data_IF_608149281774
#
_entry.id   IF_608149281774
#
_cell.length_a   1.000
_cell.length_b   1.000
_cell.length_c   1.000
_cell.angle_alpha   90.00
_cell.angle_beta   90.00
_cell.angle_gamma   90.00
#
_symmetry.space_group_name_H-M   'P 1'
#
loop_
_entity.id
_entity.type
_entity.pdbx_description
1 polymer ?
#
# COMPACT_ATOMS: atom_id res chain seq x y z
N UNK A 1 -15.33 16.46 -14.97
CA UNK A 1 -15.44 15.06 -15.62
C UNK A 1 -15.67 13.94 -14.08
N UNK A 2 -16.47 13.39 -14.65
CA UNK A 2 -16.87 12.15 -13.98
C UNK A 2 -15.80 11.70 -13.34
N UNK A 3 -15.57 11.27 -11.69
CA UNK A 3 -15.33 10.62 -10.64
C UNK A 3 -14.79 8.90 -11.35
N UNK A 4 -16.34 8.90 -11.92
CA UNK A 4 -16.04 7.08 -12.12
C UNK A 4 -15.28 6.69 -13.98
N UNK A 5 -14.59 7.73 -14.06
CA UNK A 5 -14.19 7.01 -15.27
C UNK A 5 -13.11 5.75 -15.90
N UNK A 6 -13.03 5.23 -16.64
CA UNK A 6 -12.84 4.09 -16.97
C UNK A 6 -13.55 2.53 -17.21
N UNK A 7 -13.09 1.35 -17.33
CA UNK A 7 -13.79 -0.05 -17.64
C UNK A 7 -14.90 -0.56 -16.77
N UNK A 8 -16.17 -0.76 -17.28
CA UNK A 8 -17.16 -1.40 -16.23
C UNK A 8 -17.08 -2.72 -16.49
N UNK A 9 -17.54 -3.63 -15.55
CA UNK A 9 -17.87 -4.69 -15.60
C UNK A 9 -19.49 -4.66 -15.15
N UNK A 10 -20.45 -5.13 -15.82
CA UNK A 10 -22.15 -4.98 -15.66
C UNK A 10 -22.41 -6.75 -15.62
N UNK A 11 -22.63 -7.10 -14.30
CA UNK A 11 -23.86 -8.86 -14.21
C UNK A 11 -24.76 -8.79 -13.88
N UNK A 12 -25.63 -9.03 -15.30
CA UNK A 12 -27.17 -8.71 -14.88
C UNK A 12 -27.83 -9.72 -16.33
N UNK A 13 -28.39 -10.46 -16.20
CA UNK A 13 -29.19 -11.55 -16.84
C UNK A 13 -30.24 -11.02 -17.92
N UNK A 14 -30.53 -9.63 -18.17
CA UNK A 14 -31.45 -8.76 -18.31
C UNK A 14 -30.98 -7.58 -18.98
N UNK A 15 -29.59 -7.47 -18.47
CA UNK A 15 -29.06 -6.33 -19.36
C UNK A 15 -29.66 -5.73 -20.79
N UNK A 16 -29.62 -6.64 -21.93
CA UNK A 16 -29.62 -6.80 -22.75
C UNK A 16 -31.40 -6.82 -23.20
N UNK A 17 -32.15 -7.37 -22.29
CA UNK A 17 -33.80 -7.39 -21.90
C UNK A 17 -34.32 -6.11 -21.95
N UNK A 18 -35.25 -5.46 -22.33
CA UNK A 18 -35.54 -4.10 -22.04
C UNK A 18 -36.24 -3.34 -20.74
N UNK A 19 -35.96 -2.60 -20.04
CA UNK A 19 -36.35 -2.17 -18.39
C UNK A 19 -35.44 -1.79 -18.56
N UNK A 20 -35.44 -2.03 -16.22
CA UNK A 20 -34.36 -0.79 -15.45
C UNK A 20 -33.39 -1.09 -15.81
N UNK A 21 -32.65 -2.44 -15.99
CA UNK A 21 -31.36 -3.05 -16.30
C UNK A 21 -30.41 -2.24 -17.70
N UNK A 22 -31.51 -3.10 -18.57
CA UNK A 22 -31.09 -2.12 -19.94
C UNK A 22 -30.87 -0.94 -20.09
N UNK A 23 -32.14 0.44 -19.33
CA UNK A 23 -31.69 1.46 -19.36
C UNK A 23 -30.81 2.27 -18.71
N UNK A 24 -30.18 1.21 -17.24
CA UNK A 24 -28.93 1.67 -16.44
C UNK A 24 -27.27 1.07 -17.32
N UNK A 25 -27.79 -0.29 -17.87
CA UNK A 25 -26.62 -0.43 -19.29
C UNK A 25 -26.08 0.97 -20.10
N UNK A 26 -27.51 1.01 -20.77
CA UNK A 26 -27.49 2.13 -21.97
C UNK A 26 -26.89 3.29 -21.07
N UNK A 27 -27.26 3.91 -20.23
CA UNK A 27 -26.95 5.14 -19.22
C UNK A 27 -25.46 4.78 -19.48
N UNK A 28 -25.00 3.58 -18.81
CA UNK A 28 -23.43 3.77 -18.37
C UNK A 28 -22.78 3.73 -20.14
N UNK A 29 -23.47 3.47 -21.09
CA UNK A 29 -22.70 2.97 -22.39
C UNK A 29 -22.74 4.61 -22.87
N UNK A 30 -23.71 5.45 -22.70
CA UNK A 30 -23.75 6.88 -23.31
C UNK A 30 -22.53 7.92 -22.61
N UNK A 31 -22.35 7.16 -21.86
CA UNK A 31 -20.63 7.96 -21.21
C UNK A 31 -19.05 7.36 -21.79
N UNK A 32 -19.37 6.69 -22.79
CA UNK A 32 -18.56 6.53 -24.18
C UNK A 32 -17.51 5.40 -23.26
N UNK A 33 -18.05 5.01 -22.32
CA UNK A 33 -17.30 4.03 -21.41
C UNK A 33 -17.16 2.38 -21.88
N UNK A 34 -16.05 1.88 -22.11
CA UNK A 34 -15.73 0.36 -22.22
C UNK A 34 -16.73 -0.26 -21.09
N UNK A 35 -17.75 -1.24 -21.86
CA UNK A 35 -18.68 -2.06 -21.09
C UNK A 35 -18.26 -3.62 -21.09
N UNK A 36 -18.02 -3.99 -20.30
CA UNK A 36 -18.01 -6.17 -20.11
C UNK A 36 -18.82 -6.71 -19.44
N UNK A 37 -20.36 -7.08 -20.66
CA UNK A 37 -20.86 -7.28 -19.64
C UNK A 37 -21.56 -8.82 -19.69
N UNK A 38 -22.08 -9.33 -18.96
CA UNK A 38 -22.34 -11.10 -18.70
C UNK A 38 -23.59 -11.03 -18.22
N UNK A 39 -24.20 -12.10 -18.87
CA UNK A 39 -25.66 -12.75 -18.38
C UNK A 39 -25.49 -13.55 -17.55
N UNK A 40 -24.42 -14.18 -16.65
CA UNK A 40 -24.53 -15.24 -15.68
C UNK A 40 -22.92 -14.04 -14.84
N UNK A 41 -22.95 -15.36 -13.50
CA UNK A 41 -21.21 -15.10 -12.98
C UNK A 41 -20.50 -15.39 -13.42
N UNK A 42 -19.31 -14.21 -13.91
CA UNK A 42 -18.07 -14.72 -14.69
C UNK A 42 -17.30 -15.69 -14.01
N UNK A 43 -16.82 -16.76 -15.02
CA UNK A 43 -15.36 -17.56 -14.59
C UNK A 43 -14.93 -16.70 -13.54
N UNK A 44 -14.23 -17.79 -12.40
CA UNK A 44 -13.12 -16.61 -11.37
C UNK A 44 -11.73 -16.27 -12.62
N UNK A 45 -11.49 -17.43 -13.59
CA UNK A 45 -10.44 -17.02 -14.60
C UNK A 45 -10.32 -15.83 -15.28
N UNK A 46 -11.63 -14.98 -15.49
CA UNK A 46 -12.01 -14.04 -16.21
C UNK A 46 -10.96 -12.46 -15.55
N UNK A 47 -11.34 -12.88 -14.30
CA UNK A 47 -10.47 -11.53 -12.97
C UNK A 47 -9.27 -11.34 -13.70
N UNK A 48 -8.44 -12.19 -14.26
CA UNK A 48 -6.87 -11.95 -14.72
C UNK A 48 -6.74 -10.66 -15.46
N UNK A 49 -8.11 -10.46 -16.45
CA UNK A 49 -8.12 -9.96 -17.74
C UNK A 49 -8.61 -8.14 -16.91
N UNK A 50 -9.03 -8.05 -15.94
CA UNK A 50 -9.30 -7.15 -15.28
C UNK A 50 -8.54 -5.97 -15.04
N UNK A 51 -7.65 -5.31 -15.55
CA UNK A 51 -6.92 -4.56 -14.88
C UNK A 51 -7.41 -2.96 -15.26
N UNK A 52 -7.05 -2.31 -14.80
CA UNK A 52 -7.56 -1.41 -15.05
C UNK A 52 -9.55 -1.01 -14.85
N UNK A 53 -9.91 -1.52 -13.71
CA UNK A 53 -11.35 -1.56 -13.84
C UNK A 53 -11.76 -0.45 -12.95
N UNK A 54 -12.87 0.17 -13.41
CA UNK A 54 -13.28 1.36 -12.96
C UNK A 54 -14.42 1.09 -11.89
N UNK A 55 -15.39 0.11 -11.89
CA UNK A 55 -16.39 -0.17 -11.26
C UNK A 55 -16.71 -1.81 -11.42
N UNK A 56 -17.57 -2.30 -10.48
CA UNK A 56 -18.42 -3.57 -10.73
C UNK A 56 -19.75 -3.43 -10.33
N UNK A 57 -20.69 -3.15 -11.47
CA UNK A 57 -22.54 -3.47 -10.70
C UNK A 57 -22.41 -4.89 -11.06
N UNK A 58 -23.57 -5.90 -10.16
CA UNK A 58 -23.86 -7.19 -10.32
C UNK A 58 -25.35 -6.81 -10.02
N UNK A 59 -26.42 -7.81 -10.85
CA UNK A 59 -27.59 -8.26 -10.09
C UNK A 59 -27.12 -8.77 -8.60
N UNK A 60 -27.64 -8.92 -7.42
CA UNK A 60 -28.15 -9.99 -7.07
C UNK A 60 -28.93 -11.21 -7.40
N UNK A 61 -29.65 -11.50 -8.12
CA UNK A 61 -30.52 -12.44 -8.35
C UNK A 61 -30.52 -12.69 -10.20
N UNK A 62 -29.26 -13.37 -10.44
CA UNK A 62 -29.13 -14.06 -11.82
C UNK A 62 -30.46 -15.29 -12.13
N UNK A 63 -30.63 -15.14 -12.75
CA UNK A 63 -31.30 -16.30 -13.13
C UNK A 63 -30.69 -17.53 -14.13
N UNK A 64 -30.72 -18.35 -13.47
CA UNK A 64 -30.00 -20.09 -14.37
C UNK A 64 -30.66 -19.63 -15.41
N UNK A 65 -30.01 -19.44 -16.68
CA UNK A 65 -29.75 -19.45 -18.07
C UNK A 65 -28.95 -20.46 -17.97
N UNK A 66 -29.13 -21.44 -17.67
CA UNK A 66 -28.37 -23.07 -18.17
C UNK A 66 -27.85 -22.59 -19.32
N UNK A 67 -26.86 -22.59 -19.56
CA UNK A 67 -25.49 -22.13 -20.93
C UNK A 67 -25.47 -23.12 -22.21
N UNK A 68 -25.95 -22.84 -22.92
CA UNK A 68 -26.83 -23.83 -24.02
C UNK A 68 -25.76 -24.84 -24.42
N UNK A 69 -25.31 -25.73 -23.55
CA UNK A 69 -24.54 -27.04 -24.05
C UNK A 69 -25.62 -28.10 -23.24
N UNK A 70 -26.48 -29.06 -24.09
CA UNK A 70 -27.64 -29.36 -24.18
C UNK A 70 -26.96 -30.39 -23.27
N UNK A 71 -28.32 -30.69 -22.02
CA UNK A 71 -29.09 -31.83 -20.97
C UNK A 71 -28.14 -32.57 -20.98
N UNK A 72 -27.10 -32.30 -19.74
CA UNK A 72 -26.26 -33.34 -18.78
C UNK A 72 -27.02 -33.18 -17.34
N UNK A 73 -27.45 -33.68 -16.84
CA UNK A 73 -28.28 -33.61 -15.68
C UNK A 73 -26.91 -33.15 -14.53
N UNK A 74 -26.54 -32.47 -14.08
CA UNK A 74 -25.67 -32.19 -13.41
C UNK A 74 -26.40 -32.65 -11.90
N UNK A 75 -26.46 -33.65 -11.03
CA UNK A 75 -26.59 -34.20 -9.82
C UNK A 75 -26.92 -33.03 -8.77
N UNK A 76 -28.27 -32.82 -8.12
CA UNK A 76 -28.28 -32.11 -7.50
C UNK A 76 -27.70 -31.73 -6.16
N UNK A 77 -26.98 -32.87 -5.67
CA UNK A 77 -26.28 -32.96 -4.74
C UNK A 77 -24.44 -31.89 -5.19
N UNK A 78 -24.73 -31.77 -6.04
CA UNK A 78 -23.51 -30.69 -6.47
C UNK A 78 -23.73 -29.16 -6.74
N UNK A 79 -25.03 -29.08 -7.48
CA UNK A 79 -25.49 -27.25 -7.92
C UNK A 79 -25.41 -26.30 -6.33
N UNK A 80 -23.92 -25.44 -5.88
CA UNK A 80 -23.94 -24.30 -5.62
C UNK A 80 -25.28 -23.60 -6.25
N UNK A 81 -26.14 -22.91 -5.08
CA UNK A 81 -26.52 -21.91 -5.37
C UNK A 81 -26.51 -20.97 -6.04
N UNK A 82 -27.21 -20.01 -7.45
CA UNK A 82 -26.37 -18.94 -7.94
C UNK A 82 -25.85 -17.69 -7.00
N UNK A 83 -26.73 -17.55 -6.24
CA UNK A 83 -26.51 -16.82 -4.90
C UNK A 83 -24.66 -17.05 -3.75
N UNK A 84 -24.62 -18.50 -3.72
CA UNK A 84 -23.46 -18.96 -3.13
C UNK A 84 -22.27 -18.42 -4.12
N UNK A 85 -22.27 -18.84 -5.37
CA UNK A 85 -21.45 -18.78 -6.82
C UNK A 85 -21.64 -16.83 -6.71
N UNK A 86 -22.25 -16.26 -6.58
CA UNK A 86 -22.04 -15.16 -6.66
C UNK A 86 -21.06 -14.10 -5.76
N UNK A 87 -21.39 -14.69 -4.30
CA UNK A 87 -20.47 -14.19 -3.10
C UNK A 87 -19.24 -14.75 -2.90
N UNK A 88 -19.25 -16.04 -3.60
CA UNK A 88 -17.83 -16.69 -3.83
C UNK A 88 -17.02 -15.45 -4.98
N UNK A 89 -17.64 -15.23 -6.05
CA UNK A 89 -17.15 -13.90 -7.12
C UNK A 89 -16.54 -12.53 -6.43
N UNK A 90 -17.74 -12.44 -5.69
CA UNK A 90 -17.28 -11.09 -5.33
C UNK A 90 -16.50 -11.46 -4.03
N UNK A 91 -16.13 -12.35 -3.13
CA UNK A 91 -15.10 -12.68 -2.57
C UNK A 91 -14.03 -12.50 -3.38
N UNK A 92 -13.69 -13.20 -3.90
CA UNK A 92 -12.02 -13.50 -5.06
C UNK A 92 -12.31 -11.97 -5.87
N UNK A 93 -13.01 -11.38 -6.31
CA UNK A 93 -12.85 -10.16 -6.55
C UNK A 93 -12.38 -9.16 -5.78
N UNK A 94 -12.99 -8.98 -4.18
CA UNK A 94 -12.36 -8.01 -3.12
C UNK A 94 -11.23 -8.56 -3.14
N UNK A 95 -10.57 -9.99 -3.09
CA UNK A 95 -8.98 -10.42 -2.77
C UNK A 95 -8.04 -10.02 -4.02
N UNK A 96 -8.37 -9.75 -5.53
CA UNK A 96 -7.72 -9.22 -5.98
C UNK A 96 -7.41 -7.91 -6.54
N UNK A 97 -8.53 -7.35 -6.72
CA UNK A 97 -9.09 -5.99 -7.08
C UNK A 97 -9.19 -4.81 -6.08
N UNK A 98 -8.72 -3.88 -6.00
CA UNK A 98 -9.45 -2.51 -5.09
C UNK A 98 -10.30 -1.69 -5.62
N UNK A 99 -11.77 -2.03 -6.34
CA UNK A 99 -12.70 -1.45 -6.81
C UNK A 99 -13.64 -1.32 -6.08
N UNK A 100 -15.27 -0.05 -6.39
CA UNK A 100 -16.19 -0.08 -6.17
C UNK A 100 -16.70 -0.87 -6.83
N UNK A 101 -17.49 -1.79 -5.56
CA UNK A 101 -18.54 -3.12 -6.01
C UNK A 101 -20.50 -2.98 -6.22
N UNK A 102 -21.07 -2.37 -6.85
CA UNK A 102 -22.31 -2.04 -6.77
C UNK A 102 -22.88 -3.56 -6.52
N UNK A 103 -23.81 -3.92 -5.87
CA UNK A 103 -25.19 -4.94 -5.67
C UNK A 103 -26.24 -4.27 -6.00
N UNK A 104 -26.97 -4.21 -6.86
CA UNK A 104 -28.15 -3.58 -7.67
C UNK A 104 -29.49 -4.60 -7.39
N UNK A 105 -30.46 -4.25 -6.64
CA UNK A 105 -31.57 -5.21 -6.67
C UNK A 105 -32.46 -4.70 -6.74
N UNK A 106 -34.05 -5.93 -6.46
CA UNK A 106 -34.72 -5.01 -6.22
C UNK A 106 -35.48 -5.65 -4.90
N UNK A 107 -34.35 -6.80 -4.43
CA UNK A 107 -34.65 -6.86 -3.07
C UNK A 107 -34.62 -5.85 -1.65
N UNK A 108 -34.31 -5.99 -0.64
CA UNK A 108 -34.29 -4.74 0.16
C UNK A 108 -32.73 -5.18 0.43
N UNK A 109 -32.04 -3.62 0.52
CA UNK A 109 -30.48 -3.71 0.87
C UNK A 109 -30.46 -4.49 2.02
N UNK A 110 -31.05 -4.43 3.26
CA UNK A 110 -30.43 -4.97 4.37
C UNK A 110 -30.61 -6.42 4.37
N UNK A 111 -31.10 -6.96 3.65
CA UNK A 111 -31.78 -8.32 3.76
C UNK A 111 -30.43 -9.20 3.15
N UNK A 112 -29.79 -8.49 2.23
CA UNK A 112 -28.32 -8.88 1.18
C UNK A 112 -27.28 -8.34 2.09
N UNK A 113 -27.15 -7.39 2.99
CA UNK A 113 -26.12 -6.92 3.72
C UNK A 113 -26.31 -8.21 4.82
N UNK A 114 -27.52 -8.65 5.29
CA UNK A 114 -27.16 -9.71 6.35
C UNK A 114 -26.69 -10.94 5.90
N UNK A 115 -27.53 -11.59 4.58
CA UNK A 115 -26.44 -12.52 3.93
C UNK A 115 -25.02 -13.03 3.79
N UNK A 116 -24.59 -11.13 2.96
CA UNK A 116 -23.26 -11.16 3.13
C UNK A 116 -22.67 -11.29 4.71
N UNK A 117 -23.43 -10.95 5.87
CA UNK A 117 -22.13 -10.74 6.48
C UNK A 117 -22.18 -12.10 7.55
N UNK A 118 -23.84 -12.95 7.02
CA UNK A 118 -23.63 -14.46 7.32
C UNK A 118 -22.85 -15.21 6.87
N UNK A 119 -22.12 -15.08 5.71
CA UNK A 119 -21.40 -15.65 5.09
C UNK A 119 -20.33 -15.90 5.64
N UNK A 120 -19.64 -16.82 5.93
CA UNK A 120 -18.08 -17.25 6.64
C UNK A 120 -16.95 -16.88 5.48
N UNK A 121 -16.20 -16.19 6.61
CA UNK A 121 -14.71 -15.47 5.57
C UNK A 121 -15.41 -14.54 4.59
N UNK A 122 -16.39 -13.75 4.68
CA UNK A 122 -16.88 -12.67 3.66
C UNK A 122 -16.09 -11.52 4.75
N UNK A 123 -15.44 -10.43 4.04
CA UNK A 123 -14.76 -9.30 4.38
C UNK A 123 -15.53 -8.29 4.73
N UNK A 124 -16.59 -8.36 6.06
CA UNK A 124 -17.82 -7.78 6.50
C UNK A 124 -16.74 -6.17 6.44
N UNK A 125 -16.28 -5.83 6.70
CA UNK A 125 -15.58 -4.53 6.48
C UNK A 125 -15.68 -3.61 5.59
N UNK A 126 -15.64 -4.29 4.61
CA UNK A 126 -16.37 -3.71 2.93
C UNK A 126 -17.43 -2.96 2.77
N UNK A 127 -18.64 -3.87 3.21
CA UNK A 127 -19.50 -3.28 3.08
C UNK A 127 -19.75 -2.24 3.94
N UNK A 128 -20.75 -1.55 2.32
CA UNK A 128 -20.84 -0.18 2.64
C UNK A 128 -19.98 0.95 2.69
N UNK A 129 -18.33 0.34 2.59
CA UNK A 129 -17.43 1.36 2.07
C UNK A 129 -16.79 0.74 1.03
N UNK A 130 -16.75 -0.37 0.40
CA UNK A 130 -16.37 -0.70 -1.36
C UNK A 130 -17.85 -1.64 -1.71
N UNK A 131 -18.23 -2.02 -1.02
CA UNK A 131 -19.23 -3.12 -1.50
C UNK A 131 -20.76 -2.43 -0.96
N UNK A 132 -21.20 -1.50 -2.04
CA UNK A 132 -22.57 -0.98 -1.63
C UNK A 132 -23.76 -1.57 -2.17
N UNK A 133 -24.87 -1.87 -1.24
CA UNK A 133 -26.18 -2.47 -1.81
C UNK A 133 -27.22 -1.50 -2.02
N UNK A 134 -27.69 -1.25 -3.48
CA UNK A 134 -28.94 -0.64 -3.75
C UNK A 134 -29.70 -0.80 -4.35
N UNK A 135 -31.04 0.14 -4.33
CA UNK A 135 -32.49 -1.05 -4.71
C UNK A 135 -32.89 -0.54 -6.02
N UNK A 136 -33.47 -1.15 -6.99
CA UNK A 136 -33.25 -1.06 -8.31
C UNK A 136 -34.51 -0.09 -8.75
N UNK A 137 -34.99 0.45 -8.09
CA UNK A 137 -36.40 1.80 -7.83
C UNK A 137 -35.83 2.35 -7.81
N UNK A 138 -34.35 3.09 -6.84
CA UNK A 138 -34.38 4.37 -6.19
C UNK A 138 -34.05 5.75 -7.35
N UNK A 139 -34.52 5.43 -8.68
CA UNK A 139 -34.64 6.37 -9.66
C UNK A 139 -33.43 6.21 -10.29
N UNK A 140 -32.41 7.47 -10.66
CA UNK A 140 -31.22 7.41 -11.61
C UNK A 140 -30.35 6.91 -11.22
N UNK A 141 -30.21 5.97 -11.08
CA UNK A 141 -28.54 5.11 -10.63
C UNK A 141 -27.50 5.53 -10.58
N UNK A 142 -26.76 6.13 -12.14
CA UNK A 142 -25.41 6.42 -12.54
C UNK A 142 -25.02 7.69 -11.47
N UNK A 143 -25.89 8.88 -11.97
CA UNK A 143 -25.54 10.33 -10.35
C UNK A 143 -25.20 9.78 -9.20
N UNK A 144 -26.37 8.85 -8.66
CA UNK A 144 -26.24 7.48 -7.17
C UNK A 144 -24.59 7.24 -7.47
N UNK A 145 -24.05 6.61 -8.14
CA UNK A 145 -23.11 5.70 -8.02
C UNK A 145 -21.53 6.99 -7.78
N UNK A 146 -22.19 8.10 -8.89
CA UNK A 146 -20.78 8.97 -8.90
C UNK A 146 -21.08 9.93 -7.90
N UNK A 147 -22.02 9.81 -6.87
CA UNK A 147 -22.32 10.43 -5.67
C UNK A 147 -21.60 9.80 -4.66
N UNK A 148 -21.84 8.36 -4.77
CA UNK A 148 -21.33 7.19 -3.64
C UNK A 148 -19.67 6.90 -3.70
N UNK A 149 -19.29 7.50 -4.61
CA UNK A 149 -17.86 7.29 -5.18
C UNK A 149 -17.32 8.30 -4.69
N UNK A 150 -17.53 9.81 -4.96
CA UNK A 150 -17.23 10.95 -4.41
C UNK A 150 -17.31 11.21 -2.86
N UNK A 151 -18.37 11.08 -2.52
CA UNK A 151 -18.30 10.92 -0.69
C UNK A 151 -17.98 9.88 -0.19
N UNK A 152 -16.98 9.33 -0.81
CA UNK A 152 -15.96 8.26 0.31
C UNK A 152 -14.23 8.51 -0.14
N UNK A 153 -13.70 9.07 0.90
CA UNK A 153 -12.54 9.84 1.07
C UNK A 153 -11.86 8.47 0.11
N UNK A 154 -12.14 7.09 0.87
CA UNK A 154 -11.27 6.50 -0.43
C UNK A 154 -10.89 5.81 -1.40
N UNK A 155 -12.56 5.83 -1.92
CA UNK A 155 -12.89 5.65 -3.36
C UNK A 155 -12.69 6.64 -4.25
N UNK A 156 -12.81 8.17 -3.65
CA UNK A 156 -12.83 9.43 -4.48
C UNK A 156 -10.80 9.46 -4.57
N UNK A 157 -10.25 9.07 -3.81
CA UNK A 157 -8.44 9.39 -3.60
C UNK A 157 -8.00 8.18 -4.51
N UNK A 158 -8.57 7.42 -4.54
CA UNK A 158 -8.26 6.19 -5.63
C UNK A 158 -8.60 6.37 -6.82
N UNK A 159 -9.91 6.64 -7.37
CA UNK A 159 -10.14 6.89 -8.33
C UNK A 159 -9.43 8.04 -8.91
N UNK A 160 -8.96 9.64 -8.26
CA UNK A 160 -8.40 10.46 -8.69
C UNK A 160 -6.67 10.24 -8.81
N UNK A 161 -6.07 9.07 -7.99
CA UNK A 161 -4.86 8.59 -8.29
C UNK A 161 -4.89 7.90 -9.43
N UNK A 162 -5.69 6.68 -9.98
CA UNK A 162 -5.39 6.37 -10.86
C UNK A 162 -5.14 7.17 -12.31
N UNK A 163 -6.32 8.07 -12.27
CA UNK A 163 -6.53 9.02 -13.59
C UNK A 163 -4.40 9.46 -13.71
N UNK A 164 -4.30 10.42 -12.51
CA UNK A 164 -3.10 10.98 -12.44
C UNK A 164 -1.52 9.78 -12.67
N UNK A 165 -2.11 8.44 -12.23
CA UNK A 165 -1.26 7.52 -12.38
C UNK A 165 -0.95 7.33 -13.84
N UNK A 166 -2.22 7.06 -14.44
CA UNK A 166 -1.91 6.62 -16.20
C UNK A 166 -1.34 7.45 -16.95
N UNK A 167 -2.37 9.01 -16.84
CA UNK A 167 -1.98 10.46 -17.39
C UNK A 167 -0.35 10.51 -17.16
N UNK A 168 0.40 10.15 -15.95
CA UNK A 168 1.56 10.78 -15.97
C UNK A 168 2.25 9.60 -16.58
N UNK A 169 1.75 8.47 -16.29
CA UNK A 169 2.62 7.12 -17.14
C UNK A 169 2.97 7.43 -18.63
N UNK A 170 1.92 7.45 -19.53
CA UNK A 170 1.29 7.85 -20.97
C UNK A 170 2.58 8.79 -21.19
N UNK A 171 2.00 10.13 -20.02
CA UNK A 171 2.82 10.98 -21.02
C UNK A 171 4.27 10.90 -20.36
N UNK A 172 4.86 10.30 -19.70
CA UNK A 172 6.53 9.90 -19.54
C UNK A 172 6.66 8.67 -20.48
N UNK A 173 6.07 8.23 -20.83
CA UNK A 173 6.61 6.96 -21.93
C UNK A 173 6.14 7.67 -24.02
N UNK A 174 5.12 8.63 -23.76
CA UNK A 174 5.51 9.61 -24.76
C UNK A 174 6.72 10.42 -24.79
N UNK A 175 7.08 11.01 -23.66
CA UNK A 175 8.18 12.13 -23.84
C UNK A 175 9.46 11.25 -23.88
N UNK A 176 10.18 9.83 -23.50
CA UNK A 176 10.99 9.05 -23.61
C UNK A 176 11.12 8.31 -24.66
N UNK A 177 9.89 8.04 -25.43
CA UNK A 177 9.88 7.56 -27.18
C UNK A 177 10.26 9.03 -28.01
N UNK A 178 9.94 10.40 -27.68
CA UNK A 178 9.92 11.20 -28.24
C UNK A 178 11.81 11.15 -27.76
N UNK A 179 12.28 10.99 -27.21
CA UNK A 179 13.75 11.78 -26.91
C UNK A 179 14.90 10.82 -27.98
N UNK A 180 14.49 9.44 -27.95
CA UNK A 180 15.33 8.78 -28.83
C UNK A 180 14.30 7.50 -28.90
N UNK A 181 14.69 6.59 -30.34
CA UNK A 181 14.57 5.71 -30.60
C UNK A 181 15.19 4.47 -29.54
N UNK A 182 14.30 3.53 -28.87
CA UNK A 182 14.55 2.69 -27.77
C UNK A 182 15.49 3.07 -26.84
N UNK A 183 15.23 4.07 -26.14
CA UNK A 183 15.52 4.87 -25.23
C UNK A 183 15.94 3.73 -23.88
N UNK A 184 14.89 2.20 -23.81
CA UNK A 184 15.46 1.53 -23.16
C UNK A 184 17.17 0.82 -23.45
N UNK A 185 17.52 0.97 -24.41
CA UNK A 185 18.91 0.60 -24.99
C UNK A 185 20.04 1.12 -23.85
N UNK A 186 19.85 2.70 -24.02
CA UNK A 186 20.80 3.06 -23.69
C UNK A 186 21.09 3.60 -22.10
N UNK A 187 19.26 3.26 -21.65
CA UNK A 187 19.80 2.87 -19.96
C UNK A 187 20.45 1.79 -19.51
N UNK A 188 20.25 0.84 -20.44
CA UNK A 188 20.72 -0.25 -19.67
C UNK A 188 22.19 -0.45 -20.16
N UNK A 189 22.51 0.24 -21.34
CA UNK A 189 24.22 0.46 -21.46
C UNK A 189 24.64 1.36 -20.68
N UNK A 190 23.95 2.07 -19.91
CA UNK A 190 24.53 2.80 -19.08
C UNK A 190 25.01 1.96 -17.67
N UNK A 191 23.79 1.37 -17.58
CA UNK A 191 23.63 0.36 -15.94
C UNK A 191 24.81 -0.36 -15.99
N UNK A 192 25.39 -0.81 -17.58
CA UNK A 192 26.15 -1.96 -17.78
C UNK A 192 27.70 -1.41 -17.27
N UNK A 193 27.72 -0.85 -18.21
CA UNK A 193 28.83 0.68 -18.18
C UNK A 193 29.39 0.52 -17.01
N UNK A 194 28.27 1.48 -16.07
CA UNK A 194 28.37 1.70 -14.57
C UNK A 194 28.46 0.84 -13.50
N UNK A 195 28.09 -0.92 -13.79
CA UNK A 195 28.31 -1.37 -13.21
C UNK A 195 27.52 -1.56 -11.96
N UNK A 196 26.13 -1.12 -12.20
CA UNK A 196 24.64 -1.20 -11.63
C UNK A 196 24.17 -2.49 -12.09
N UNK A 197 22.74 -3.01 -11.33
CA UNK A 197 21.89 -3.60 -11.77
C UNK A 197 20.94 -2.94 -12.69
N UNK A 198 20.79 -3.58 -13.85
CA UNK A 198 19.66 -3.14 -15.26
C UNK A 198 18.34 -2.90 -14.86
N UNK A 199 17.91 -3.99 -13.66
CA UNK A 199 16.81 -3.94 -13.38
C UNK A 199 16.69 -2.84 -12.83
N UNK A 200 17.09 -2.80 -11.53
CA UNK A 200 17.23 -0.99 -10.61
C UNK A 200 17.02 -0.07 -11.11
N UNK A 201 18.02 0.03 -12.02
CA UNK A 201 18.33 1.60 -12.57
C UNK A 201 17.23 1.80 -13.33
N UNK A 202 16.41 0.53 -14.28
CA UNK A 202 15.25 1.26 -15.27
C UNK A 202 13.82 0.97 -13.91
N UNK A 203 14.17 0.95 -12.83
CA UNK A 203 13.24 0.74 -12.00
C UNK A 203 13.38 2.30 -10.87
N UNK A 204 14.38 2.52 -10.90
CA UNK A 204 15.00 3.95 -10.40
C UNK A 204 14.67 4.84 -11.59
N UNK A 205 14.51 5.00 -12.42
CA UNK A 205 14.72 6.10 -13.83
C UNK A 205 12.58 6.07 -14.01
N UNK A 206 12.34 4.90 -14.41
CA UNK A 206 11.10 4.84 -14.34
C UNK A 206 10.05 5.44 -12.99
N UNK A 207 10.23 4.86 -11.74
CA UNK A 207 9.48 5.07 -10.95
C UNK A 207 10.02 6.43 -10.53
N UNK A 208 11.12 6.87 -10.19
CA UNK A 208 11.78 8.36 -9.99
C UNK A 208 11.35 9.46 -10.84
N UNK A 209 11.24 8.89 -12.36
CA UNK A 209 10.08 10.15 -13.28
C UNK A 209 8.72 10.08 -13.01
N UNK A 210 7.92 8.78 -12.96
CA UNK A 210 6.67 8.87 -12.53
C UNK A 210 6.16 9.68 -11.60
N UNK A 211 6.41 9.33 -10.04
CA UNK A 211 6.45 10.01 -8.94
C UNK A 211 6.37 11.76 -9.22
N UNK A 212 7.54 12.26 -9.98
CA UNK A 212 7.47 13.71 -10.39
C UNK A 212 6.30 14.02 -11.17
N UNK A 213 5.45 13.30 -12.12
CA UNK A 213 5.08 14.02 -12.92
C UNK A 213 3.68 13.93 -12.84
N UNK A 214 2.98 12.82 -11.49
CA UNK A 214 1.70 13.25 -10.74
C UNK A 214 1.66 14.17 -9.98
N UNK A 215 0.26 14.70 -10.23
CA UNK A 215 -0.16 16.30 -9.30
C UNK A 215 -0.76 15.94 -7.96
N UNK A 216 -0.33 16.17 -6.82
CA UNK A 216 -0.89 16.11 -5.77
C UNK A 216 -1.71 17.13 -5.80
N UNK A 217 -2.09 17.83 -6.42
CA UNK A 217 -2.82 19.16 -5.93
C UNK A 217 -4.67 18.51 -6.24
N UNK A 218 -4.41 17.61 -6.96
CA UNK A 218 -6.03 17.31 -7.74
C UNK A 218 -6.46 16.30 -6.65
N UNK A 219 -6.27 16.08 -5.67
CA UNK A 219 -6.77 15.11 -4.51
C UNK A 219 -7.65 16.23 -4.18
N UNK A 220 -9.03 15.35 -4.61
CA UNK A 220 -10.59 15.90 -3.51
C UNK A 220 -10.13 15.13 -2.18
N UNK A 221 -10.06 16.89 -1.51
CA UNK A 221 -9.73 17.18 -0.15
C UNK A 221 -11.24 17.47 0.81
N UNK A 222 -11.85 17.65 -0.53
CA UNK A 222 -13.29 18.12 0.46
C UNK A 222 -14.07 16.90 0.52
N UNK A 223 -13.64 15.84 -0.14
CA UNK A 223 -14.14 14.69 1.13
C UNK A 223 -13.79 14.20 1.92
N UNK A 224 -12.84 14.95 2.52
CA UNK A 224 -12.38 14.29 4.03
C UNK A 224 -12.28 15.41 4.95
N UNK A 225 -12.42 17.14 3.88
CA UNK A 225 -12.54 18.13 4.91
C UNK A 225 -13.31 18.14 6.11
N UNK A 226 -13.09 18.69 7.37
CA UNK A 226 -14.17 18.85 8.68
C UNK A 226 -14.30 17.30 8.92
N UNK A 227 -14.33 16.14 8.70
CA UNK A 227 -14.63 14.90 9.09
C UNK A 227 -13.54 14.55 10.07
N UNK A 228 -13.97 14.93 11.59
CA UNK A 228 -13.00 14.33 12.16
C UNK A 228 -13.71 12.45 12.68
N UNK A 229 -12.79 11.63 12.69
CA UNK A 229 -13.38 10.59 12.84
C UNK A 229 -13.21 10.36 14.06
N UNK A 230 -13.92 9.62 14.65
CA UNK A 230 -13.36 9.15 16.41
C UNK A 230 -13.03 7.75 16.36
N UNK A 231 -11.96 7.66 15.84
CA UNK A 231 -10.74 7.04 15.78
C UNK A 231 -9.84 6.38 17.09
N UNK A 232 -10.17 5.00 17.67
CA UNK A 232 -9.06 5.30 18.79
C UNK A 232 -7.53 5.01 17.84
N UNK A 233 -6.58 5.02 19.38
CA UNK A 233 -5.59 4.99 19.24
C UNK A 233 -4.53 3.85 18.46
N UNK A 234 -5.04 2.42 18.36
CA UNK A 234 -4.71 1.29 17.87
C UNK A 234 -4.78 1.64 16.63
N UNK A 235 -5.98 1.64 15.86
CA UNK A 235 -6.30 2.02 14.82
C UNK A 235 -5.59 2.80 13.61
N UNK A 236 -5.31 4.08 14.73
CA UNK A 236 -4.62 5.13 14.44
C UNK A 236 -3.15 4.46 13.63
N UNK A 237 -2.30 3.91 14.81
CA UNK A 237 -1.27 3.47 14.80
C UNK A 237 -1.22 2.30 14.10
N UNK A 238 -1.97 1.57 13.30
CA UNK A 238 -1.95 0.46 12.65
C UNK A 238 -2.31 1.29 10.96
N UNK A 239 -2.94 2.25 10.88
CA UNK A 239 -3.23 2.89 9.62
C UNK A 239 -0.95 3.44 9.42
N UNK A 240 -0.80 4.15 10.44
CA UNK A 240 0.39 4.77 10.38
C UNK A 240 1.45 3.19 10.08
N UNK A 241 1.35 2.49 11.10
CA UNK A 241 2.52 1.45 10.65
C UNK A 241 2.32 0.53 9.33
N UNK A 242 1.01 0.88 8.50
CA UNK A 242 1.31 0.82 6.66
C UNK A 242 1.42 1.84 6.46
N UNK A 243 1.91 3.19 6.60
CA UNK A 243 2.44 3.81 6.17
C UNK A 243 3.98 3.75 5.78
N UNK A 244 4.11 3.48 7.15
CA UNK A 244 6.17 3.99 7.38
C UNK A 244 6.56 2.18 6.91
N UNK A 245 5.81 1.07 7.22
CA UNK A 245 6.66 -0.24 7.10
C UNK A 245 5.74 -0.91 5.92
N UNK A 246 6.60 -1.72 5.15
CA UNK A 246 6.39 -3.01 4.24
C UNK A 246 6.75 -4.23 4.97
N UNK A 247 5.58 -4.97 4.72
CA UNK A 247 5.90 -6.42 5.78
C UNK A 247 6.48 -7.69 4.80
N UNK A 248 7.65 -8.37 5.03
CA UNK A 248 8.29 -9.65 4.35
C UNK A 248 7.68 -9.82 3.67
N UNK A 249 6.51 -9.84 3.85
CA UNK A 249 5.70 -10.36 2.33
C UNK A 249 5.32 -9.62 1.33
N UNK A 250 5.30 -8.49 1.56
CA UNK A 250 4.91 -7.44 0.62
C UNK A 250 6.08 -6.87 -0.05
N UNK A 251 7.79 -7.60 -0.10
CA UNK A 251 8.43 -7.11 -0.20
C UNK A 251 9.14 -8.45 -0.97
N UNK A 252 9.79 -8.68 -2.29
CA UNK A 252 10.27 -9.27 -3.41
C UNK A 252 11.70 -9.36 -2.34
N UNK A 253 11.84 -10.95 -2.27
CA UNK A 253 12.73 -11.92 -2.04
C UNK A 253 14.35 -12.01 -2.44
N UNK A 254 14.61 -11.30 -3.78
CA UNK A 254 15.38 -10.80 -4.02
C UNK A 254 16.17 -9.24 -4.02
N UNK A 255 15.43 -8.64 -2.72
CA UNK A 255 15.26 -6.96 -3.35
C UNK A 255 15.80 -6.62 -1.38
N UNK A 256 17.11 -6.55 -1.33
CA UNK A 256 17.45 -5.36 0.19
C UNK A 256 17.80 -4.27 -0.35
N UNK A 257 17.44 -3.38 0.94
CA UNK A 257 17.34 -1.60 0.65
C UNK A 257 17.62 -1.31 1.93
N UNK A 258 18.06 -0.76 2.42
CA UNK A 258 18.13 0.46 3.63
C UNK A 258 16.45 0.45 3.95
N UNK A 259 16.16 0.31 4.82
CA UNK A 259 15.31 -0.22 6.20
C UNK A 259 14.46 -1.07 6.45
N UNK A 260 15.13 -2.21 5.49
CA UNK A 260 14.88 -3.52 5.84
C UNK A 260 15.75 -3.35 7.46
N UNK A 261 14.43 -4.39 8.24
CA UNK A 261 14.46 -4.70 9.42
C UNK A 261 14.77 -6.20 9.53
N UNK A 262 15.72 -6.88 10.80
CA UNK A 262 15.54 -8.27 11.23
C UNK A 262 14.92 -8.48 12.09
N UNK A 263 14.54 -9.52 12.63
CA UNK A 263 14.34 -10.06 14.24
C UNK A 263 16.02 -10.85 14.80
N UNK A 264 16.03 -11.13 15.78
CA UNK A 264 17.10 -11.86 16.26
C UNK A 264 17.27 -13.29 15.91
N UNK A 265 18.33 -13.36 14.97
CA UNK A 265 19.22 -14.33 14.45
C UNK A 265 20.02 -15.40 15.57
N UNK A 266 20.68 -14.99 16.55
CA UNK A 266 21.34 -15.74 17.38
C UNK A 266 20.25 -15.71 18.59
N UNK A 267 20.17 -16.56 19.27
CA UNK A 267 19.71 -17.26 20.71
C UNK A 267 19.72 -16.17 21.72
N UNK A 268 20.70 -15.70 21.80
CA UNK A 268 21.48 -14.92 22.90
C UNK A 268 21.13 -13.23 22.77
N UNK A 269 20.31 -13.05 21.39
CA UNK A 269 19.57 -11.38 21.30
C UNK A 269 18.11 -11.88 21.81
N UNK A 270 17.62 -10.90 22.63
CA UNK A 270 16.69 -10.72 23.30
C UNK A 270 15.55 -10.57 21.94
N UNK A 271 14.22 -11.02 22.34
CA UNK A 271 13.33 -11.57 21.23
C UNK A 271 12.52 -10.69 20.67
N UNK A 272 12.75 -9.76 21.56
CA UNK A 272 11.82 -7.90 21.03
C UNK A 272 12.93 -6.98 20.25
N UNK A 273 13.97 -7.64 20.08
CA UNK A 273 15.03 -7.01 19.58
C UNK A 273 15.19 -6.63 18.27
N UNK A 274 14.75 -5.66 17.71
CA UNK A 274 15.15 -5.38 15.80
C UNK A 274 16.53 -4.72 15.55
N UNK A 275 16.62 -5.50 14.37
CA UNK A 275 18.06 -4.91 13.84
C UNK A 275 17.71 -4.47 12.53
N UNK A 276 17.97 -2.89 12.38
CA UNK A 276 18.04 -1.90 10.99
C UNK A 276 18.51 -1.80 10.30
N UNK A 277 18.63 -1.94 8.94
CA UNK A 277 19.47 -1.73 8.16
C UNK A 277 19.86 -0.20 7.86
N UNK A 278 21.31 -0.14 7.72
CA UNK A 278 21.75 1.14 7.54
C UNK A 278 22.32 1.09 5.62
N UNK A 279 22.96 0.07 5.37
CA UNK A 279 23.92 0.30 3.96
C UNK A 279 22.97 0.56 2.93
N UNK A 280 24.07 1.31 1.98
CA UNK A 280 23.17 2.07 0.89
C UNK A 280 22.54 1.34 -0.27
N UNK A 281 21.53 1.60 -0.83
CA UNK A 281 21.45 1.15 -1.62
C UNK A 281 22.53 0.11 -2.45
N UNK A 282 23.18 0.58 -3.30
CA UNK A 282 24.09 0.13 -4.10
C UNK A 282 24.79 -0.88 -3.50
N UNK A 283 25.25 -1.09 -2.20
CA UNK A 283 25.35 -2.00 -1.38
C UNK A 283 24.82 -3.18 -1.25
N UNK A 284 23.54 -3.04 -1.20
CA UNK A 284 22.79 -4.14 -1.12
C UNK A 284 22.62 -5.06 -2.53
N UNK A 285 22.72 -4.75 -3.45
CA UNK A 285 22.60 -5.28 -5.16
C UNK A 285 23.16 -6.87 -4.62
N UNK A 286 22.14 -7.77 -4.76
CA UNK A 286 22.58 -9.30 -4.43
C UNK A 286 23.01 -9.45 -6.28
N UNK A 287 24.22 -10.61 -5.80
CA UNK A 287 25.14 -11.02 -7.86
C UNK A 287 26.67 -9.73 -7.66
N UNK A 288 26.13 -8.20 -6.89
CA UNK A 288 27.37 -7.25 -7.52
C UNK A 288 28.71 -7.87 -7.04
N UNK A 289 28.70 -8.79 -5.84
CA UNK A 289 30.27 -9.55 -5.16
C UNK A 289 30.36 -10.72 -5.67
N UNK A 290 31.78 -10.80 -6.22
CA UNK A 290 31.99 -12.24 -6.69
C UNK A 290 31.69 -13.58 -5.60
N UNK A 291 31.50 -13.24 -4.68
CA UNK A 291 31.07 -14.27 -3.31
C UNK A 291 30.42 -14.30 -2.81
N UNK A 292 29.53 -13.10 -3.30
CA UNK A 292 27.58 -13.03 -2.45
C UNK A 292 27.46 -12.28 -1.33
N UNK A 293 28.62 -12.42 -0.53
CA UNK A 293 28.84 -12.07 0.73
C UNK A 293 28.68 -10.49 1.32
N UNK A 294 27.26 -9.93 0.80
CA UNK A 294 27.09 -8.43 1.28
C UNK A 294 27.21 -8.75 2.66
N UNK A 295 27.52 -7.20 2.87
CA UNK A 295 28.25 -6.81 4.24
C UNK A 295 26.68 -5.45 4.81
N UNK A 296 26.08 -6.35 5.90
CA UNK A 296 24.74 -5.54 6.27
C UNK A 296 25.40 -4.86 7.72
N UNK A 297 25.00 -3.25 7.46
CA UNK A 297 25.48 -2.11 8.73
C UNK A 297 24.32 -2.02 9.38
N UNK A 298 24.05 -2.79 10.35
CA UNK A 298 22.31 -2.71 11.37
C UNK A 298 22.35 -2.15 12.36
N UNK A 299 21.82 -1.08 12.79
CA UNK A 299 21.55 -0.59 13.99
C UNK A 299 20.72 -1.84 14.56
N UNK A 300 21.12 -1.53 16.26
CA UNK A 300 20.07 -2.30 17.04
C UNK A 300 19.11 -1.69 17.45
N UNK A 301 18.34 -2.27 18.00
CA UNK A 301 16.54 -1.08 18.37
C UNK A 301 16.33 -2.18 19.60
N UNK A 302 15.06 -1.66 20.35
CA UNK A 302 14.62 -2.38 21.09
C UNK A 302 13.44 -1.21 21.05
N UNK A 303 11.91 -1.99 21.59
CA UNK A 303 10.56 -1.35 21.96
C UNK A 303 10.78 -0.37 23.22
N UNK A 304 10.22 0.64 23.45
CA UNK A 304 10.53 2.06 24.75
C UNK A 304 8.59 2.22 24.54
N UNK A 305 8.47 2.41 25.53
CA UNK A 305 7.12 3.13 25.97
C UNK A 305 7.40 4.49 26.15
N UNK A 306 6.83 5.52 25.67
CA UNK A 306 6.74 6.66 25.95
C UNK A 306 5.63 7.43 26.74
N UNK A 307 5.71 7.92 27.44
CA UNK A 307 4.82 8.84 28.37
C UNK A 307 4.47 10.04 27.57
N UNK A 308 2.66 9.95 27.99
CA UNK A 308 2.08 10.82 27.02
C UNK A 308 2.85 12.07 27.15
N UNK A 309 3.31 12.88 28.38
CA UNK A 309 3.55 14.34 28.49
C UNK A 309 4.78 14.56 27.39
N UNK A 310 6.27 13.21 27.25
CA UNK A 310 6.98 13.02 26.55
C UNK A 310 7.12 12.99 25.23
N UNK A 311 5.78 12.29 24.61
CA UNK A 311 5.55 12.07 23.24
C UNK A 311 5.49 13.67 22.46
N UNK A 312 5.31 14.88 23.34
CA UNK A 312 5.31 16.16 22.50
C UNK A 312 6.49 16.44 22.07
N UNK A 313 7.31 16.28 23.43
CA UNK A 313 8.72 16.66 23.40
C UNK A 313 9.28 15.78 21.84
N UNK A 314 9.09 14.37 21.94
CA UNK A 314 9.81 13.55 21.00
C UNK A 314 9.41 14.60 19.77
N UNK A 315 8.00 14.64 19.24
CA UNK A 315 7.40 15.81 18.03
C UNK A 315 8.01 16.73 17.98
N UNK A 316 8.42 17.55 18.47
CA UNK A 316 9.43 18.79 18.55
C UNK A 316 10.77 18.57 18.67
N UNK A 317 11.12 17.24 18.62
CA UNK A 317 12.19 16.76 18.53
C UNK A 317 13.45 17.49 20.01
N UNK A 318 13.29 17.53 20.80
CA UNK A 318 13.38 17.73 22.32
C UNK A 318 14.09 16.65 22.76
N UNK A 319 13.80 15.56 22.76
CA UNK A 319 14.01 14.26 23.30
C UNK A 319 14.91 13.85 22.38
N UNK A 320 15.12 13.91 21.51
CA UNK A 320 16.01 13.26 20.22
C UNK A 320 17.23 13.41 20.89
N UNK A 321 17.44 12.56 21.53
CA UNK A 321 18.89 12.95 22.28
C UNK A 321 19.99 12.67 20.77
N UNK A 322 21.19 13.44 20.07
CA UNK A 322 21.90 12.97 19.35
C UNK A 322 22.88 11.52 19.03
N UNK A 323 22.84 10.92 19.87
CA UNK A 323 23.53 9.67 19.37
C UNK A 323 22.15 8.42 19.31
N UNK A 324 20.62 8.66 19.00
CA UNK A 324 19.96 8.02 18.68
C UNK A 324 18.82 8.25 17.80
N UNK A 325 18.15 7.44 16.90
CA UNK A 325 16.76 7.70 16.36
C UNK A 325 15.37 6.97 16.85
N UNK A 326 14.49 7.88 16.81
CA UNK A 326 12.93 7.51 17.20
C UNK A 326 12.50 6.68 16.42
N UNK A 327 11.63 5.72 16.27
CA UNK A 327 10.56 5.48 15.18
C UNK A 327 9.24 5.21 15.77
N UNK A 328 7.94 5.61 15.73
CA UNK A 328 7.03 5.81 16.57
C UNK A 328 6.29 4.85 16.33
N UNK A 329 6.18 4.04 15.32
CA UNK A 329 5.57 2.54 14.99
C UNK A 329 6.70 1.68 13.75
N UNK A 330 7.22 1.06 14.27
CA UNK A 330 7.90 -0.08 13.29
C UNK A 330 7.16 -1.98 13.80
N UNK A 331 8.04 -2.28 14.22
CA UNK A 331 7.26 -3.96 14.65
C UNK A 331 6.76 -3.98 15.57
N UNK A 332 4.99 -5.03 15.55
CA UNK A 332 4.03 -5.20 16.29
C UNK A 332 3.47 -3.67 16.35
N UNK A 333 3.57 -2.31 15.71
CA UNK A 333 3.01 -1.55 15.76
C UNK A 333 3.48 -0.70 17.14
N UNK A 334 5.43 -1.00 17.46
CA UNK A 334 5.48 -0.49 19.00
C UNK A 334 6.26 0.51 18.50
N UNK A 335 6.60 1.55 19.14
CA UNK A 335 7.86 2.20 19.12
C UNK A 335 9.48 1.92 19.67
N UNK A 336 10.28 2.32 18.31
CA UNK A 336 11.66 2.08 19.10
C UNK A 336 12.42 2.70 19.11
N UNK A 337 13.59 2.59 20.26
CA UNK A 337 14.69 3.57 19.62
C UNK A 337 15.66 2.88 19.82
N UNK A 338 16.51 3.22 18.50
CA UNK A 338 18.17 3.32 17.97
C UNK A 338 19.29 3.86 18.74
N UNK A 339 19.84 3.25 19.20
CA UNK A 339 21.17 3.89 19.68
C UNK A 339 22.18 3.76 18.53
N UNK A 340 23.07 4.70 18.07
CA UNK A 340 24.01 4.80 17.07
C UNK A 340 25.45 4.12 17.75
N UNK A 341 25.55 3.74 18.44
CA UNK A 341 26.68 3.01 19.30
C UNK A 341 26.62 1.55 19.02
N UNK A 342 25.00 1.42 18.74
CA UNK A 342 25.11 -0.35 18.57
C UNK A 342 24.76 -0.57 16.68
N UNK A 343 26.21 -0.21 16.13
CA UNK A 343 26.10 -0.85 15.22
C UNK A 343 26.67 -2.04 14.92
N UNK A 344 25.97 -3.01 14.34
CA UNK A 344 26.60 -4.20 14.26
C UNK A 344 26.89 -4.51 12.55
N UNK A 345 28.12 -4.70 12.02
CA UNK A 345 28.32 -5.44 10.79
C UNK A 345 28.44 -6.93 10.38
N UNK A 346 26.98 -7.75 10.02
CA UNK A 346 26.79 -9.36 9.54
C UNK A 346 26.57 -9.36 8.16
N UNK A 347 26.98 -10.32 7.56
CA UNK A 347 26.63 -10.97 5.82
C UNK A 347 25.08 -11.57 6.15
N UNK A 348 24.74 -10.86 4.81
CA UNK A 348 23.52 -11.00 4.49
C UNK A 348 22.80 -12.20 4.62
N UNK A 349 23.64 -13.12 3.96
CA UNK A 349 23.40 -14.77 4.10
C UNK A 349 22.89 -15.22 5.33
N UNK A 350 23.23 -14.77 6.81
CA UNK A 350 22.86 -15.28 7.79
C UNK A 350 21.88 -14.62 8.87
N UNK A 351 21.25 -13.57 7.63
CA UNK A 351 19.66 -12.83 8.56
C UNK A 351 18.96 -12.20 7.52
N UNK A 352 19.10 -13.53 5.55
CA UNK A 352 17.64 -13.07 5.31
C UNK A 352 16.55 -13.44 5.45
N UNK A 353 16.78 -14.95 6.14
CA UNK A 353 15.69 -15.94 6.87
C UNK A 353 14.52 -15.28 7.91
N UNK A 354 15.49 -13.92 8.25
CA UNK A 354 14.90 -13.10 9.90
C UNK A 354 13.99 -11.70 9.74
N UNK A 355 13.98 -11.12 7.70
CA UNK A 355 13.54 -10.30 7.58
C UNK A 355 12.72 -10.18 8.23
N UNK A 356 11.84 -9.05 8.57
CA UNK A 356 10.24 -8.52 9.56
C UNK A 356 9.67 -7.73 8.53
N UNK A 357 10.46 -6.79 7.67
CA UNK A 357 9.88 -5.80 6.89
C UNK A 357 10.61 -4.55 7.09
N UNK A 358 10.64 -4.11 6.25
CA UNK A 358 11.30 -2.52 5.57
C UNK A 358 10.76 -1.09 6.05
N UNK A 359 11.17 -0.20 6.82
CA UNK A 359 10.92 1.25 6.81
C UNK A 359 11.03 1.41 5.84
N UNK A 360 9.98 2.76 5.09
CA UNK A 360 9.94 3.39 3.85
C UNK A 360 10.84 4.22 4.15
N UNK A 361 11.12 5.27 2.96
CA UNK A 361 11.17 6.62 3.23
C UNK A 361 10.44 7.53 3.36
N UNK A 362 10.52 8.99 4.17
CA UNK A 362 11.47 9.59 4.49
C UNK A 362 11.99 8.92 5.78
N UNK A 363 11.31 8.10 6.51
CA UNK A 363 11.62 7.45 7.82
C UNK A 363 12.85 6.88 7.96
N UNK A 364 13.58 5.82 6.93
CA UNK A 364 14.58 5.19 6.65
C UNK A 364 16.12 6.57 6.89
N UNK A 365 15.50 7.54 5.80
CA UNK A 365 16.43 8.30 5.00
C UNK A 365 16.73 9.43 6.47
N UNK A 366 16.18 9.76 7.33
CA UNK A 366 16.17 10.43 8.62
C UNK A 366 16.83 9.40 9.76
N UNK A 367 17.31 8.64 9.67
CA UNK A 367 17.87 7.60 10.85
C UNK A 367 19.15 7.11 9.79
N UNK A 368 19.45 7.34 8.83
CA UNK A 368 20.61 6.91 7.56
C UNK A 368 21.16 8.16 8.04
N UNK A 369 20.45 9.80 7.89
CA UNK A 369 20.90 11.37 7.95
C UNK A 369 21.72 11.35 9.52
N UNK A 370 20.49 11.36 10.26
CA UNK A 370 21.12 11.57 11.75
C UNK A 370 22.45 10.53 12.22
N UNK A 371 22.47 9.23 11.90
CA UNK A 371 23.77 8.31 12.07
C UNK A 371 24.69 8.48 11.72
N UNK A 372 25.00 9.34 10.37
CA UNK A 372 26.06 9.69 9.13
C UNK A 372 26.13 11.68 10.05
N UNK A 373 26.09 12.06 10.68
CA UNK A 373 25.98 13.53 11.60
C UNK A 373 26.80 12.42 13.07
N UNK A 374 26.37 11.31 13.70
CA UNK A 374 26.43 11.13 14.79
C UNK A 374 28.21 10.28 14.67
N UNK A 375 28.80 9.93 13.37
CA UNK A 375 29.97 9.90 12.89
C UNK A 375 30.75 11.02 12.76
N UNK A 376 30.05 11.94 12.46
CA UNK A 376 31.23 12.91 11.83
C UNK A 376 31.67 13.40 13.43
N UNK A 377 32.71 13.46 14.31
CA UNK A 377 33.31 14.27 15.47
C UNK A 377 33.54 15.07 15.16
N UNK A 378 33.04 16.41 15.98
CA UNK A 378 32.81 17.59 16.16
C UNK A 378 34.63 18.03 16.90
N UNK A 379 35.22 18.72 16.05
CA UNK A 379 36.83 18.99 16.33
C UNK A 379 36.56 19.79 17.60
N UNK A 380 36.68 19.40 18.67
CA UNK A 380 37.19 20.15 20.18
C UNK A 380 38.40 20.75 20.07
N UNK A 381 38.58 21.58 20.40
CA UNK A 381 39.81 21.79 20.67
C UNK A 381 40.68 21.14 22.78
N UNK A 382 41.81 20.79 22.00
CA UNK A 382 42.62 20.22 23.12
C UNK A 382 42.22 20.68 24.42
N UNK A 383 42.08 19.83 25.43
CA UNK A 383 41.71 20.59 26.86
C UNK A 383 41.95 19.50 27.89
N UNK A 384 43.45 20.66 28.63
CA UNK A 384 43.79 19.54 29.79
C UNK A 384 43.05 19.02 30.63
N UNK A 385 42.97 17.50 31.00
CA UNK A 385 42.21 16.87 32.06
C UNK A 385 42.00 17.54 33.66
N UNK A 386 42.88 18.33 33.80
CA UNK A 386 42.83 19.21 35.63
C UNK A 386 41.85 20.12 35.27
N UNK A 387 41.46 20.59 34.17
CA UNK A 387 40.00 21.18 34.16
C UNK A 387 38.88 20.63 34.59
N UNK A 388 38.74 19.63 34.89
CA UNK A 388 37.15 18.83 34.88
C UNK A 388 37.45 18.34 36.27
N UNK A 389 38.60 19.15 36.85
CA UNK A 389 38.49 18.84 38.61
C UNK A 389 37.87 19.89 39.18
N UNK A 390 37.66 19.56 40.57
CA UNK A 390 36.69 20.52 41.40
C UNK A 390 36.71 21.71 41.36
N UNK A 391 35.67 22.71 40.75
CA UNK A 391 36.13 23.73 40.98
C UNK A 391 36.89 24.53 41.70
N UNK A 392 37.20 25.79 41.97
CA UNK A 392 37.88 26.44 42.52
C UNK A 392 36.52 26.93 43.38
N UNK A 393 36.58 26.88 44.90
CA UNK A 393 35.24 27.48 45.70
C UNK A 393 34.64 28.85 45.22
N UNK A 394 34.22 29.29 44.87
CA UNK A 394 34.10 31.22 44.56
C UNK A 394 34.73 31.76 45.62
N UNK A 395 35.20 32.84 45.89
CA UNK A 395 35.98 33.91 46.96
C UNK A 395 34.51 33.96 47.69
N UNK A 396 34.85 33.93 48.93
CA UNK A 396 33.47 34.46 49.66
C UNK A 396 32.36 33.16 49.95
N UNK A 397 32.41 32.28 50.21
CA UNK A 397 31.75 30.88 50.46
C UNK A 397 32.48 30.78 51.73
N UNK A 398 32.30 31.31 52.76
CA UNK A 398 33.06 30.45 54.33
C UNK A 398 31.81 30.99 55.12
#
# INVERSE_FOLDING_TARGET
MSILEGSVVFVDDDYDLGGHAKAFYDALKAQGRPIAAYDNVPPLEHLEHWDGLALVVLDWKLNDHEAGLGELSIPDSVKESTEAALIRFIMKLLDTYFCPVFIVSQEEPDAIQRALRETPDFPVQTIGRRVQVLQKDDGDLLPRLERLVEESPVLSTLRTWEGQYQSAKNKMFTDLDAAGDDWLIYLTEIAEDGGTNVGDELVDALYGNLRHRVNPREFDLASIEGKKLAVDSASRREVIHRRMVLATEALHSFTVMPGDFFGPWDPQQDAETVWLNLTPACDTVIGRLKNNKIRMYLLRGKPEDVAADDSRKLREGRLLTPNSAWIDVLHNGRGYRFPFKTLEIVTLDKILDYRLGRLLPPYITDVQQRHAMYLMREGLPAVLPTLYQAAIPAPGAS
#
